data_IF_322471673127
#
_entry.id   IF_322471673127
#
_cell.length_a   1.000
_cell.length_b   1.000
_cell.length_c   1.000
_cell.angle_alpha   90.00
_cell.angle_beta   90.00
_cell.angle_gamma   90.00
#
_symmetry.space_group_name_H-M   'P 1'
#
loop_
_entity.id
_entity.type
_entity.pdbx_description
1 polymer ?
#
# COMPACT_ATOMS: atom_id res chain seq x y z
N UNK A 1 17.47 23.60 2.36
CA UNK A 1 16.04 23.75 2.63
C UNK A 1 15.35 23.08 1.46
N UNK A 2 15.09 24.26 0.48
CA UNK A 2 14.42 23.49 -0.88
C UNK A 2 14.20 22.19 -1.10
N UNK A 3 15.09 21.56 -1.48
CA UNK A 3 15.63 20.53 -1.55
C UNK A 3 15.24 19.36 -1.11
N UNK A 4 14.98 19.25 0.90
CA UNK A 4 14.44 18.60 1.37
C UNK A 4 12.90 18.70 1.51
N UNK A 5 12.63 19.58 1.78
CA UNK A 5 11.00 19.47 1.34
C UNK A 5 10.46 19.35 0.35
N UNK A 6 11.18 19.33 -0.98
CA UNK A 6 10.74 18.88 -2.61
C UNK A 6 10.46 17.30 -2.36
N UNK A 7 11.33 16.75 -1.51
CA UNK A 7 11.50 15.08 -1.49
C UNK A 7 10.47 14.86 -0.26
N UNK A 8 9.81 15.68 0.70
CA UNK A 8 8.55 15.22 1.74
C UNK A 8 7.78 15.52 0.55
N UNK A 9 7.59 16.12 -0.01
CA UNK A 9 6.22 16.97 -0.86
C UNK A 9 6.33 15.70 -1.91
N UNK A 10 7.08 15.03 -2.34
CA UNK A 10 7.19 14.26 -2.99
C UNK A 10 6.75 12.89 -3.20
N UNK A 11 7.54 12.46 -1.72
CA UNK A 11 6.74 11.70 -1.02
C UNK A 11 5.27 10.97 -0.02
N UNK A 12 4.71 12.17 -0.03
CA UNK A 12 3.42 13.03 0.02
C UNK A 12 2.31 12.06 -0.98
N UNK A 13 3.05 13.13 -2.12
CA UNK A 13 2.43 12.40 -3.23
C UNK A 13 2.27 10.90 -3.82
N UNK A 14 3.45 10.35 -3.86
CA UNK A 14 3.66 9.15 -3.81
C UNK A 14 2.95 8.22 -3.14
N UNK A 15 2.74 8.46 -2.04
CA UNK A 15 2.29 7.85 -0.77
C UNK A 15 0.51 7.64 -1.08
N UNK A 16 0.03 8.93 -1.79
CA UNK A 16 -1.03 8.95 -2.13
C UNK A 16 -1.32 7.95 -3.01
N UNK A 17 -0.15 7.88 -3.89
CA UNK A 17 -0.66 7.30 -5.16
C UNK A 17 -0.49 5.67 -4.92
N UNK A 18 0.19 5.11 -4.25
CA UNK A 18 0.55 4.15 -3.60
C UNK A 18 -0.44 3.56 -2.91
N UNK A 19 -1.19 4.52 -1.80
CA UNK A 19 -2.63 3.96 -1.34
C UNK A 19 -4.07 3.59 -2.19
N UNK A 20 -3.98 4.74 -3.56
CA UNK A 20 -5.00 4.36 -4.66
C UNK A 20 -4.48 2.94 -5.04
N UNK A 21 -3.26 2.88 -5.65
CA UNK A 21 -3.34 1.38 -6.27
C UNK A 21 -3.31 0.28 -5.78
N UNK A 22 -2.97 0.53 -4.10
CA UNK A 22 -3.49 -0.52 -2.91
C UNK A 22 -4.58 -0.92 -2.96
N UNK A 23 -5.38 -0.15 -2.73
CA UNK A 23 -7.09 -0.32 -3.00
C UNK A 23 -7.51 -0.67 -4.00
N UNK A 24 -6.82 -0.26 -5.21
CA UNK A 24 -7.48 -0.92 -6.69
C UNK A 24 -7.38 -2.56 -6.62
N UNK A 25 -5.39 -2.71 -6.43
CA UNK A 25 -5.36 -4.05 -6.39
C UNK A 25 -6.32 -4.81 -5.29
N UNK A 26 -6.22 -4.81 -4.09
CA UNK A 26 -7.36 -5.16 -2.67
C UNK A 26 -8.75 -5.70 -3.43
N UNK A 27 -9.46 -4.39 -4.24
CA UNK A 27 -10.65 -4.63 -5.23
C UNK A 27 -10.68 -5.79 -6.06
N UNK A 28 -9.58 -5.59 -7.07
CA UNK A 28 -9.32 -6.16 -7.87
C UNK A 28 -9.35 -8.22 -7.14
N UNK A 29 -8.55 -7.89 -6.27
CA UNK A 29 -8.33 -9.46 -5.66
C UNK A 29 -9.94 -10.02 -4.95
N UNK A 30 -10.62 -9.52 -4.42
CA UNK A 30 -11.78 -9.12 -3.58
C UNK A 30 -12.76 -9.88 -4.72
N UNK A 31 -13.08 -9.29 -6.03
CA UNK A 31 -13.41 -9.24 -7.41
C UNK A 31 -13.35 -10.73 -7.99
N UNK A 32 -12.16 -11.29 -7.76
CA UNK A 32 -11.73 -12.19 -8.80
C UNK A 32 -12.67 -13.22 -7.26
N UNK A 33 -11.82 -13.09 -6.17
CA UNK A 33 -12.94 -14.20 -5.24
C UNK A 33 -14.23 -14.10 -5.04
N UNK A 34 -14.93 -12.76 -5.18
CA UNK A 34 -16.61 -13.20 -5.77
C UNK A 34 -16.95 -13.69 -6.21
N UNK A 35 -16.23 -13.69 -8.00
CA UNK A 35 -16.65 -14.23 -9.00
C UNK A 35 -15.85 -15.68 -9.32
N UNK A 36 -15.30 -16.33 -8.23
CA UNK A 36 -15.05 -17.49 -7.66
C UNK A 36 -15.71 -18.41 -6.98
N UNK A 37 -16.59 -17.55 -6.14
CA UNK A 37 -17.35 -18.17 -4.94
C UNK A 37 -18.93 -18.34 -5.93
N UNK A 38 -19.03 -17.43 -7.03
CA UNK A 38 -20.46 -17.67 -7.92
C UNK A 38 -20.22 -18.72 -8.56
N UNK A 39 -18.99 -19.06 -9.03
CA UNK A 39 -18.94 -19.76 -10.00
C UNK A 39 -18.60 -21.28 -9.36
N UNK A 40 -18.07 -21.73 -8.13
CA UNK A 40 -18.15 -22.68 -7.40
C UNK A 40 -19.36 -23.95 -7.40
N UNK A 41 -20.25 -23.11 -7.12
CA UNK A 41 -21.66 -24.18 -7.57
C UNK A 41 -22.21 -24.60 -8.86
N UNK A 42 -21.21 -23.84 -9.97
CA UNK A 42 -21.49 -24.72 -11.44
C UNK A 42 -20.04 -25.53 -12.24
N UNK A 43 -18.70 -25.55 -10.98
CA UNK A 43 -17.40 -26.36 -11.47
C UNK A 43 -17.68 -27.63 -10.89
N UNK A 44 -18.16 -28.20 -11.92
CA UNK A 44 -18.08 -29.47 -11.98
C UNK A 44 -17.11 -30.69 -12.88
N UNK A 45 -16.21 -31.62 -12.23
CA UNK A 45 -15.35 -33.14 -13.23
C UNK A 45 -13.33 -31.74 -12.74
N UNK A 46 -13.08 -32.56 -13.62
CA UNK A 46 -11.29 -31.83 -13.66
C UNK A 46 -11.13 -30.28 -13.80
N UNK A 47 -12.03 -30.17 -14.79
CA UNK A 47 -11.85 -28.05 -14.78
C UNK A 47 -12.09 -27.76 -13.32
N UNK A 48 -13.06 -28.38 -12.99
CA UNK A 48 -13.17 -27.27 -11.18
C UNK A 48 -12.33 -27.87 -10.32
N UNK A 49 -11.85 -29.29 -10.55
CA UNK A 49 -10.66 -29.38 -9.28
C UNK A 49 -9.33 -28.21 -10.01
N UNK A 50 -9.24 -28.23 -11.04
CA UNK A 50 -8.32 -27.46 -11.79
C UNK A 50 -8.54 -25.76 -11.31
N UNK A 51 -9.22 -25.26 -11.48
CA UNK A 51 -9.69 -24.15 -10.88
C UNK A 51 -10.02 -24.08 -9.14
N UNK A 52 -10.54 -24.26 -8.66
CA UNK A 52 -10.65 -24.65 -7.08
C UNK A 52 -8.78 -24.56 -6.78
N UNK A 53 -7.97 -25.39 -7.29
CA UNK A 53 -6.44 -25.55 -7.20
C UNK A 53 -5.55 -23.72 -7.31
N UNK A 54 -5.95 -23.56 -9.18
CA UNK A 54 -5.84 -22.07 -9.36
C UNK A 54 -6.23 -20.95 -8.12
N UNK A 55 -7.61 -20.86 -7.83
CA UNK A 55 -8.20 -19.88 -6.87
C UNK A 55 -7.34 -20.22 -5.68
N UNK A 56 -6.48 -21.24 -5.14
CA UNK A 56 -6.23 -21.21 -4.18
C UNK A 56 -4.94 -20.51 -3.95
N UNK A 57 -4.44 -21.19 -4.99
CA UNK A 57 -2.62 -20.58 -4.98
C UNK A 57 -2.98 -18.64 -5.50
N UNK A 58 -4.46 -18.43 -5.97
CA UNK A 58 -4.38 -16.82 -6.51
C UNK A 58 -5.00 -16.25 -4.93
N UNK A 59 -5.48 -17.01 -3.97
CA UNK A 59 -5.76 -16.62 -2.96
C UNK A 59 -4.79 -16.10 -1.82
N UNK A 60 -3.58 -17.86 -2.29
CA UNK A 60 -2.14 -17.19 -1.36
C UNK A 60 -0.88 -15.88 -2.00
N UNK A 61 -1.14 -16.14 -3.24
CA UNK A 61 -0.18 -14.68 -4.05
C UNK A 61 -0.86 -13.20 -3.44
N UNK A 62 -2.19 -12.97 -3.86
CA UNK A 62 -2.79 -11.87 -3.62
C UNK A 62 -2.96 -11.33 -2.03
N UNK A 63 -2.94 -12.40 -1.02
CA UNK A 63 -2.57 -12.27 0.22
C UNK A 63 -1.24 -11.90 0.89
N UNK A 64 -0.42 -12.34 0.26
CA UNK A 64 1.56 -11.87 -0.10
C UNK A 64 1.36 -10.87 -0.37
N UNK A 65 0.80 -10.24 -1.51
CA UNK A 65 0.75 -9.04 -1.73
C UNK A 65 0.04 -7.82 -1.45
N UNK A 66 -0.97 -7.63 -0.76
CA UNK A 66 -1.40 -6.90 0.09
C UNK A 66 -1.00 -7.09 1.24
N UNK A 67 -0.73 -7.67 2.13
CA UNK A 67 0.93 -8.19 3.12
C UNK A 67 2.08 -7.16 2.68
N UNK A 68 2.89 -7.40 1.89
CA UNK A 68 4.06 -6.33 1.53
C UNK A 68 3.43 -5.51 0.60
N UNK A 69 2.37 -4.57 0.36
CA UNK A 69 1.72 -3.36 0.49
C UNK A 69 1.55 -2.59 1.09
N UNK A 70 1.01 -3.38 2.27
CA UNK A 70 0.49 -3.07 3.47
C UNK A 70 1.58 -1.86 4.16
N UNK A 71 3.07 -2.97 4.02
CA UNK A 71 4.25 -2.72 4.80
C UNK A 71 4.58 -1.77 4.05
N UNK A 72 4.64 -1.65 2.60
CA UNK A 72 5.14 -0.61 1.91
C UNK A 72 4.24 0.84 2.20
N UNK A 73 2.91 0.58 2.60
CA UNK A 73 2.61 2.17 2.96
C UNK A 73 2.57 2.38 4.69
N UNK A 74 2.50 1.43 5.44
CA UNK A 74 3.17 1.77 6.67
C UNK A 74 4.96 2.43 6.27
N UNK A 75 5.63 1.77 5.93
CA UNK A 75 6.92 2.67 5.76
C UNK A 75 6.60 3.64 4.95
N UNK A 76 5.70 4.07 3.93
CA UNK A 76 5.75 5.67 3.26
C UNK A 76 5.24 6.64 4.41
N UNK A 77 4.49 6.27 5.35
CA UNK A 77 3.56 7.28 6.13
C UNK A 77 4.83 6.95 7.21
N UNK A 78 5.15 5.96 7.52
CA UNK A 78 6.15 6.45 9.14
C UNK A 78 7.48 7.31 8.45
N UNK A 79 7.66 7.02 6.79
CA UNK A 79 8.93 7.99 6.15
C UNK A 79 8.68 9.62 6.46
N UNK A 80 7.12 10.20 5.86
CA UNK A 80 6.94 11.30 5.62
C UNK A 80 6.35 11.67 7.39
N UNK A 81 5.81 11.00 8.34
CA UNK A 81 5.59 11.39 9.73
C UNK A 81 7.26 11.78 10.12
N UNK A 82 7.94 10.81 10.05
CA UNK A 82 9.76 11.50 10.94
C UNK A 82 10.37 12.90 10.04
N UNK A 83 9.72 12.55 8.64
CA UNK A 83 10.34 14.06 7.94
C UNK A 83 9.52 15.25 8.51
N UNK A 84 8.22 15.55 8.59
CA UNK A 84 7.31 16.52 9.20
C UNK A 84 8.10 16.77 10.62
N UNK A 85 7.87 15.39 11.42
CA UNK A 85 8.91 15.69 12.89
C UNK A 85 9.77 16.63 12.97
N UNK A 86 10.72 16.01 11.94
CA UNK A 86 12.40 16.86 11.76
C UNK A 86 12.40 17.97 11.42
N UNK A 87 11.68 18.34 10.34
CA UNK A 87 11.64 20.16 9.89
C UNK A 87 10.84 21.44 11.39
N UNK A 88 9.94 20.49 11.49
CA UNK A 88 9.79 21.67 12.77
C UNK A 88 10.59 21.31 13.95
N UNK A 89 11.23 20.11 14.33
CA UNK A 89 12.45 20.63 15.15
C UNK A 89 13.31 21.14 14.96
N UNK A 90 13.86 21.35 13.03
CA UNK A 90 14.98 22.08 12.98
C UNK A 90 15.03 23.65 12.55
N UNK A 91 13.19 23.87 12.23
CA UNK A 91 12.99 25.00 12.61
C UNK A 91 12.73 25.84 13.60
N UNK A 92 12.25 24.98 14.92
CA UNK A 92 12.16 25.64 15.93
C UNK A 92 13.49 25.95 16.42
N UNK A 93 14.60 24.84 16.46
CA UNK A 93 15.96 25.01 16.65
C UNK A 93 16.91 26.17 15.88
N UNK A 94 16.34 26.88 14.68
CA UNK A 94 16.88 27.48 14.19
C UNK A 94 16.17 29.21 14.13
N UNK A 95 14.87 28.74 14.82
CA UNK A 95 14.07 30.21 15.54
C UNK A 95 14.93 30.83 16.66
N UNK A 96 14.98 29.58 17.41
CA UNK A 96 15.74 29.80 18.50
C UNK A 96 17.03 30.29 18.46
N UNK A 97 17.92 30.17 17.46
CA UNK A 97 19.28 30.26 17.35
C UNK A 97 19.64 31.43 16.50
N UNK A 98 18.41 32.21 16.35
CA UNK A 98 18.22 33.42 15.25
C UNK A 98 17.85 34.58 16.48
N UNK A 99 17.25 34.10 17.44
CA UNK A 99 16.41 35.20 18.43
C UNK A 99 17.33 35.33 19.92
N UNK A 100 18.88 35.50 19.36
CA UNK A 100 19.92 35.62 20.60
C UNK A 100 20.80 36.73 19.55
#
# INVERSE_FOLDING_TARGET
>A
MAQMNTDAAVLAKEATNFDRIYEELTTVIAKVESTANSLSGGWHGQAGHAAQGALQRFHEAGSKQIRALTEISNKIHAAGGRYSSADDEHAGSLASAMNF
#
